data_IF_507322390445
#
_entry.id   IF_507322390445
#
_cell.length_a   1.000
_cell.length_b   1.000
_cell.length_c   1.000
_cell.angle_alpha   90.00
_cell.angle_beta   90.00
_cell.angle_gamma   90.00
#
_symmetry.space_group_name_H-M   'P 1'
#
loop_
_entity.id
_entity.type
_entity.pdbx_description
1 polymer ?
#
# COMPACT_ATOMS: atom_id res chain seq x y z
N UNK A 1 -13.60 -7.85 -14.35
CA UNK A 1 -14.56 -8.91 -13.63
C UNK A 1 -15.85 -7.10 -13.11
N UNK A 2 -14.53 -6.04 -12.53
CA UNK A 2 -14.93 -4.79 -12.54
C UNK A 2 -15.12 -3.85 -13.65
N UNK A 3 -13.86 -3.67 -14.94
CA UNK A 3 -14.05 -3.36 -15.95
C UNK A 3 -15.31 -3.97 -16.92
N UNK A 4 -16.12 -4.91 -16.48
CA UNK A 4 -17.53 -4.86 -17.24
C UNK A 4 -18.45 -4.20 -16.70
N UNK A 5 -18.37 -3.19 -15.49
CA UNK A 5 -19.63 -2.39 -15.18
C UNK A 5 -19.25 -1.11 -15.00
N UNK A 6 -17.90 -0.58 -15.11
CA UNK A 6 -17.21 0.61 -14.97
C UNK A 6 -16.33 0.21 -16.10
N UNK A 7 -15.53 2.10 -16.69
CA UNK A 7 -14.09 2.17 -17.45
C UNK A 7 -13.73 2.58 -16.15
N UNK A 8 -12.19 2.51 -16.56
CA UNK A 8 -11.39 3.10 -15.87
C UNK A 8 -10.16 4.12 -16.70
N UNK A 9 -9.79 4.67 -15.64
CA UNK A 9 -8.36 6.26 -15.99
C UNK A 9 -7.56 5.68 -15.35
N UNK A 10 -6.37 5.15 -15.56
CA UNK A 10 -5.36 4.98 -14.80
C UNK A 10 -4.73 6.15 -14.21
N UNK A 11 -4.16 6.29 -13.10
CA UNK A 11 -3.37 7.68 -12.55
C UNK A 11 -2.19 7.26 -11.54
N UNK A 12 -2.08 6.50 -11.11
CA UNK A 12 -1.00 5.65 -9.98
C UNK A 12 -1.07 4.37 -9.77
N UNK A 13 0.38 3.72 -9.44
CA UNK A 13 0.35 2.43 -9.33
C UNK A 13 0.58 2.02 -7.49
N UNK A 14 -0.18 1.39 -7.23
CA UNK A 14 -0.11 0.75 -5.84
C UNK A 14 0.10 -0.05 -5.64
N UNK A 15 1.37 -0.86 -4.63
CA UNK A 15 1.79 -1.93 -3.68
C UNK A 15 1.44 -2.04 -2.90
N UNK A 16 1.63 -3.44 -1.49
CA UNK A 16 1.38 -3.21 -0.68
C UNK A 16 3.13 -3.71 -0.09
N UNK A 17 3.20 -3.19 0.80
CA UNK A 17 4.56 -2.65 1.35
C UNK A 17 4.88 -2.93 2.90
N UNK A 18 6.12 -3.14 3.77
CA UNK A 18 6.34 -3.45 4.81
C UNK A 18 6.94 -2.44 5.78
N UNK A 19 6.11 -1.90 7.02
CA UNK A 19 6.86 -0.52 7.45
C UNK A 19 7.04 -1.04 9.10
N UNK A 20 8.21 -0.54 9.73
CA UNK A 20 9.05 -1.11 11.08
C UNK A 20 9.10 0.21 11.54
N UNK A 21 9.62 -0.32 12.40
CA UNK A 21 10.25 1.21 13.40
C UNK A 21 11.47 1.60 12.89
N UNK A 22 11.87 2.82 13.26
CA UNK A 22 12.95 3.23 12.25
C UNK A 22 14.40 2.89 12.78
N UNK A 23 14.96 2.73 11.72
CA UNK A 23 16.66 1.67 11.79
C UNK A 23 16.46 0.31 12.02
N UNK A 24 15.37 0.00 12.00
CA UNK A 24 14.76 -1.99 12.41
C UNK A 24 15.21 -2.19 13.41
N UNK A 25 15.08 -2.19 14.42
CA UNK A 25 15.32 -2.18 15.83
C UNK A 25 15.15 -3.65 15.87
N UNK A 26 14.57 -4.02 15.64
CA UNK A 26 13.83 -5.90 16.15
C UNK A 26 14.73 -6.53 14.82
N UNK A 27 15.53 -6.54 13.80
CA UNK A 27 15.88 -7.16 12.71
C UNK A 27 15.03 -8.08 11.83
N UNK A 28 13.95 -7.45 11.63
CA UNK A 28 12.85 -8.32 11.25
C UNK A 28 13.12 -8.05 9.51
N UNK A 29 13.33 -9.21 9.15
CA UNK A 29 13.13 -9.65 7.55
C UNK A 29 11.63 -9.93 7.39
N UNK A 30 11.58 -8.87 5.75
CA UNK A 30 10.65 -9.05 5.43
C UNK A 30 10.09 -10.53 4.52
N UNK A 31 11.30 -11.54 4.42
CA UNK A 31 10.96 -12.88 3.83
C UNK A 31 10.74 -13.81 4.98
N UNK A 32 10.85 -13.67 5.97
CA UNK A 32 10.35 -14.73 7.13
C UNK A 32 9.83 -13.72 8.10
N UNK A 33 8.43 -13.96 8.19
CA UNK A 33 7.24 -13.20 9.04
C UNK A 33 7.08 -14.47 10.65
N UNK A 34 7.60 -15.10 10.37
CA UNK A 34 7.22 -16.15 11.35
C UNK A 34 8.02 -16.37 12.63
N UNK A 35 6.97 -16.26 13.72
CA UNK A 35 7.31 -15.67 15.21
C UNK A 35 7.61 -14.45 15.64
N UNK A 36 6.86 -13.04 14.23
CA UNK A 36 6.67 -12.20 14.50
C UNK A 36 5.45 -11.83 15.51
N UNK A 37 5.12 -10.50 15.45
CA UNK A 37 4.07 -9.71 15.88
C UNK A 37 3.87 -8.62 14.96
N UNK A 38 3.00 -8.98 14.01
CA UNK A 38 2.62 -8.55 12.58
C UNK A 38 1.07 -7.74 12.91
N UNK A 39 1.03 -6.31 12.88
CA UNK A 39 0.09 -5.66 12.90
C UNK A 39 -0.73 -5.58 11.44
N UNK A 40 -2.13 -5.59 11.33
CA UNK A 40 -2.72 -5.11 10.09
C UNK A 40 -4.04 -4.62 10.48
N UNK A 41 -4.92 -4.00 9.25
CA UNK A 41 -6.47 -3.60 9.72
C UNK A 41 -7.08 -4.54 8.94
N UNK A 42 -8.26 -4.64 9.90
CA UNK A 42 -8.94 -5.66 9.66
C UNK A 42 -9.96 -5.46 8.54
N UNK A 43 -10.27 -6.41 7.99
CA UNK A 43 -11.05 -6.98 6.20
C UNK A 43 -10.21 -6.54 5.19
N UNK A 44 -8.59 -6.36 4.96
CA UNK A 44 -7.96 -5.75 4.21
C UNK A 44 -6.94 -7.64 3.50
N UNK A 45 -6.94 -6.62 2.08
CA UNK A 45 -6.08 -8.08 1.48
C UNK A 45 -4.86 -8.18 2.30
N UNK A 46 -4.20 -7.73 3.19
CA UNK A 46 -2.85 -7.85 3.68
C UNK A 46 -3.52 -8.39 4.96
N UNK A 47 -4.52 -8.26 5.75
CA UNK A 47 -4.54 -9.37 7.05
C UNK A 47 -4.95 -10.56 6.71
N UNK A 48 -5.79 -10.93 5.48
CA UNK A 48 -5.68 -11.88 4.33
C UNK A 48 -4.54 -12.41 3.86
N UNK A 49 -3.35 -12.10 3.83
CA UNK A 49 -2.41 -12.16 3.56
C UNK A 49 -1.25 -13.02 4.01
N UNK A 50 -1.39 -12.62 5.63
CA UNK A 50 -1.09 -12.45 6.64
C UNK A 50 -1.27 -13.79 7.54
N UNK A 51 -2.94 -14.20 7.32
CA UNK A 51 -3.22 -14.94 7.49
C UNK A 51 -2.82 -16.62 7.20
N UNK A 52 -2.71 -16.57 5.78
CA UNK A 52 -2.24 -17.30 4.97
C UNK A 52 -0.56 -17.58 5.25
N UNK A 53 0.50 -16.55 5.20
CA UNK A 53 1.54 -16.92 5.89
C UNK A 53 1.51 -16.98 7.39
N UNK A 54 0.82 -16.87 7.69
CA UNK A 54 1.03 -17.77 9.60
C UNK A 54 0.38 -18.76 9.69
N UNK A 55 -0.39 -19.54 8.64
CA UNK A 55 -1.15 -20.99 8.07
C UNK A 55 0.27 -21.44 8.02
N UNK A 56 1.07 -21.06 6.57
CA UNK A 56 2.28 -21.64 6.06
C UNK A 56 3.42 -21.46 7.12
N UNK A 57 3.50 -21.03 8.15
CA UNK A 57 4.83 -21.25 9.48
C UNK A 57 4.36 -22.16 10.20
N UNK A 58 3.03 -22.05 10.52
CA UNK A 58 2.55 -23.54 11.43
C UNK A 58 2.44 -24.93 10.39
N UNK A 59 2.91 -25.13 9.35
CA UNK A 59 2.32 -26.06 8.87
C UNK A 59 4.20 -26.54 8.32
N UNK A 60 4.91 -25.74 8.30
CA UNK A 60 6.51 -26.03 8.50
C UNK A 60 7.15 -26.22 9.47
N UNK A 61 6.18 -25.81 10.85
CA UNK A 61 6.98 -26.14 12.04
C UNK A 61 7.64 -25.02 12.87
N UNK A 62 7.58 -24.21 12.09
CA UNK A 62 8.12 -22.67 12.49
C UNK A 62 7.23 -22.13 13.79
N UNK A 63 7.51 -21.11 14.68
CA UNK A 63 6.84 -20.26 15.42
C UNK A 63 5.77 -19.44 14.65
N UNK A 64 4.72 -19.48 15.61
CA UNK A 64 3.56 -19.01 14.74
C UNK A 64 3.60 -17.35 14.79
N UNK A 65 2.97 -16.81 13.91
CA UNK A 65 3.14 -15.15 13.91
C UNK A 65 1.79 -14.69 14.52
N UNK A 66 2.04 -13.81 15.54
CA UNK A 66 1.57 -12.92 16.39
C UNK A 66 0.40 -12.10 15.53
N UNK A 67 -0.96 -12.12 15.34
CA UNK A 67 -1.19 -11.42 14.25
C UNK A 67 -2.22 -9.76 14.89
N UNK A 68 -2.01 -8.69 15.09
CA UNK A 68 -2.69 -7.68 15.67
C UNK A 68 -3.70 -7.08 14.38
N UNK A 69 -4.61 -7.42 14.44
CA UNK A 69 -6.05 -6.96 13.87
C UNK A 69 -6.51 -5.69 14.58
N UNK A 70 -6.10 -4.69 14.07
CA UNK A 70 -7.32 -3.62 14.38
C UNK A 70 -8.37 -2.83 13.38
N UNK A 71 -9.27 -1.84 13.68
CA UNK A 71 -10.21 -1.23 13.18
C UNK A 71 -10.10 -0.27 12.38
N UNK A 72 -8.54 0.21 12.55
CA UNK A 72 -8.27 1.89 12.27
C UNK A 72 -6.47 1.63 11.53
N UNK A 73 -6.06 1.47 10.52
CA UNK A 73 -4.92 2.05 10.12
C UNK A 73 -4.09 2.95 11.43
N UNK A 74 -4.75 4.08 12.17
CA UNK A 74 -3.73 4.49 12.63
C UNK A 74 -3.40 3.57 13.79
N UNK A 75 -4.34 2.46 14.39
CA UNK A 75 -4.08 2.10 15.79
C UNK A 75 -2.87 0.98 15.12
N UNK A 76 -2.93 0.13 13.92
CA UNK A 76 -1.90 -0.83 13.80
C UNK A 76 -1.05 -0.02 13.26
N UNK A 77 -0.71 1.44 13.01
CA UNK A 77 0.92 2.54 12.80
C UNK A 77 1.23 2.96 14.69
N UNK A 78 0.31 3.15 15.64
CA UNK A 78 0.56 3.10 16.81
C UNK A 78 1.15 1.48 17.41
N UNK A 79 0.76 0.85 17.11
CA UNK A 79 1.65 -0.60 17.52
C UNK A 79 2.59 -0.88 17.18
N UNK A 80 3.35 -0.34 16.18
CA UNK A 80 4.71 -0.86 15.61
C UNK A 80 5.49 0.52 16.04
N UNK A 81 4.65 2.03 16.01
CA UNK A 81 5.72 3.02 16.37
C UNK A 81 6.15 2.79 18.32
N UNK A 82 4.91 2.20 18.74
CA UNK A 82 5.49 2.09 20.19
C UNK A 82 6.27 0.77 20.44
N UNK A 83 6.57 -0.14 19.43
CA UNK A 83 7.45 -1.25 19.82
C UNK A 83 5.90 -2.31 20.06
N UNK A 84 4.57 -2.33 20.47
CA UNK A 84 3.87 -3.43 20.42
C UNK A 84 3.95 -4.73 19.53
N UNK A 85 3.80 -3.94 18.19
CA UNK A 85 4.15 -5.00 17.10
C UNK A 85 5.35 -4.99 16.53
N UNK A 86 6.47 -5.32 15.35
CA UNK A 86 7.42 -5.89 15.23
C UNK A 86 7.15 -5.10 13.36
N UNK A 87 6.24 -5.32 13.05
CA UNK A 87 6.25 -4.66 11.38
C UNK A 87 4.16 -4.43 11.28
N UNK A 88 4.10 -3.58 10.41
CA UNK A 88 2.78 -3.84 9.67
C UNK A 88 2.61 -4.24 8.44
N UNK A 89 1.80 -4.30 8.10
CA UNK A 89 1.39 -4.59 6.16
C UNK A 89 0.19 -3.94 5.66
N UNK A 90 0.27 -3.25 4.66
CA UNK A 90 -0.68 -2.14 4.41
C UNK A 90 -0.57 -1.49 2.92
N UNK A 91 -1.40 -1.45 1.93
CA UNK A 91 -0.75 -0.61 0.85
C UNK A 91 0.35 0.53 0.99
N UNK A 92 1.54 0.98 -0.37
CA UNK A 92 2.08 1.37 0.00
C UNK A 92 2.17 2.78 0.06
N UNK A 93 0.54 3.48 -0.24
CA UNK A 93 0.24 4.67 -0.37
C UNK A 93 -0.02 5.00 1.17
N UNK A 94 -0.48 4.30 1.86
CA UNK A 94 -1.14 4.06 3.70
C UNK A 94 0.10 4.07 4.65
N UNK A 95 1.33 3.23 3.93
CA UNK A 95 2.72 3.37 4.68
C UNK A 95 2.93 4.51 4.51
N UNK A 96 3.07 4.87 3.33
CA UNK A 96 4.01 6.32 2.99
C UNK A 96 3.21 7.47 3.34
N UNK A 97 2.26 7.23 4.18
CA UNK A 97 1.80 8.75 4.54
C UNK A 97 1.61 8.53 6.15
N UNK A 98 1.72 7.18 6.98
CA UNK A 98 1.90 6.72 8.30
C UNK A 98 3.24 7.14 8.71
N UNK A 99 4.41 6.76 7.96
CA UNK A 99 5.61 7.32 8.11
C UNK A 99 5.69 8.85 8.30
N UNK A 100 5.14 9.58 7.36
CA UNK A 100 5.27 10.81 7.45
C UNK A 100 4.72 11.07 8.50
N UNK A 101 3.49 10.91 8.89
CA UNK A 101 2.88 11.39 9.75
C UNK A 101 3.36 11.13 11.14
N UNK A 102 4.05 10.18 11.29
CA UNK A 102 4.82 9.98 12.62
C UNK A 102 6.31 10.44 12.71
N UNK A 103 6.80 11.08 11.79
CA UNK A 103 8.05 12.32 11.65
C UNK A 103 9.08 11.06 11.86
N UNK A 104 9.29 10.33 10.79
CA UNK A 104 10.51 9.51 10.85
C UNK A 104 10.50 8.52 11.87
N UNK A 105 9.83 8.29 12.64
CA UNK A 105 9.54 6.83 13.63
C UNK A 105 9.66 5.89 13.08
N UNK A 106 8.97 5.74 12.09
CA UNK A 106 8.92 4.54 10.81
C UNK A 106 9.44 4.79 9.88
N UNK A 107 9.58 3.32 9.02
CA UNK A 107 11.01 3.38 7.76
C UNK A 107 9.77 2.08 7.43
N UNK A 108 9.88 2.21 6.27
CA UNK A 108 9.33 1.25 5.03
C UNK A 108 10.30 0.12 4.81
N UNK A 109 10.26 -1.26 4.86
CA UNK A 109 11.23 -2.31 5.36
C UNK A 109 10.72 -3.08 3.34
N UNK A 110 11.92 -3.25 2.85
CA UNK A 110 11.78 -3.92 1.77
C UNK A 110 11.58 -2.87 0.27
N UNK A 111 10.95 -3.57 -0.82
CA UNK A 111 10.53 -3.32 -2.00
C UNK A 111 8.61 -3.06 -1.97
N UNK A 112 7.61 -2.19 -2.58
CA UNK A 112 6.56 -2.62 -2.46
C UNK A 112 6.36 -3.76 -3.33
N UNK A 113 5.79 -4.84 -2.90
CA UNK A 113 5.45 -5.78 -4.10
C UNK A 113 4.23 -5.34 -4.82
N UNK A 114 4.20 -6.05 -6.00
CA UNK A 114 3.44 -6.19 -6.63
C UNK A 114 2.23 -4.79 -7.04
N UNK A 115 2.79 -3.89 -7.68
CA UNK A 115 2.09 -2.87 -8.09
C UNK A 115 1.13 -3.43 -8.73
N UNK A 116 -0.22 -2.33 -8.73
CA UNK A 116 -1.50 -2.72 -9.18
C UNK A 116 -1.82 -1.19 -9.66
N UNK A 117 -2.69 -1.19 -11.18
CA UNK A 117 -2.67 0.49 -11.76
C UNK A 117 -4.58 0.82 -10.69
N UNK A 118 -3.86 1.81 -10.14
CA UNK A 118 -5.30 2.95 -9.54
C UNK A 118 -5.54 3.85 -10.53
N UNK A 119 -7.12 3.46 -10.52
CA UNK A 119 -7.71 4.38 -11.73
C UNK A 119 -9.11 5.37 -11.06
N UNK A 120 -9.38 6.25 -11.57
CA UNK A 120 -11.00 6.63 -11.33
C UNK A 120 -11.79 6.10 -12.63
N UNK A 121 -12.80 5.51 -11.32
CA UNK A 121 -14.23 4.54 -11.91
C UNK A 121 -14.63 5.89 -12.53
N UNK A 122 -15.25 5.22 -13.99
CA UNK A 122 -16.14 6.14 -14.80
C UNK A 122 -17.18 5.09 -15.14
N UNK A 123 -18.36 5.69 -15.35
CA UNK A 123 -19.80 5.25 -15.70
C UNK A 123 -19.75 4.50 -17.10
N UNK A 124 -19.71 3.09 -16.98
CA UNK A 124 -19.40 2.42 -18.59
C UNK A 124 -20.20 3.01 -19.76
N UNK A 125 -19.20 2.70 -20.56
CA UNK A 125 -19.59 3.78 -22.25
C UNK A 125 -19.67 5.22 -22.00
N UNK A 126 -19.38 5.67 -20.53
CA UNK A 126 -19.13 7.34 -21.12
C UNK A 126 -17.72 7.57 -21.26
N UNK A 127 -17.36 7.76 -22.74
CA UNK A 127 -16.26 7.78 -23.18
C UNK A 127 -15.98 9.32 -23.00
N UNK A 128 -16.88 10.31 -23.16
CA UNK A 128 -16.62 11.25 -22.84
C UNK A 128 -15.76 11.81 -21.70
N UNK A 129 -17.08 11.66 -20.69
CA UNK A 129 -16.12 11.86 -19.09
C UNK A 129 -14.61 11.35 -18.91
N UNK A 130 -14.57 9.84 -19.65
CA UNK A 130 -13.01 8.87 -19.39
C UNK A 130 -11.89 9.92 -20.06
N UNK A 131 -12.49 10.27 -21.63
CA UNK A 131 -11.63 10.77 -22.25
C UNK A 131 -11.15 12.44 -21.55
N UNK A 132 -12.12 13.24 -20.44
CA UNK A 132 -11.89 14.87 -20.29
C UNK A 132 -10.84 13.99 -18.77
N UNK A 133 -11.02 13.31 -18.33
CA UNK A 133 -10.82 12.52 -17.35
C UNK A 133 -9.04 12.31 -17.50
N UNK A 134 -8.87 11.45 -18.73
CA UNK A 134 -7.42 11.04 -19.07
C UNK A 134 -6.50 12.46 -19.03
N UNK A 135 -7.23 13.51 -20.20
CA UNK A 135 -6.53 14.59 -20.87
C UNK A 135 -6.06 15.55 -19.88
N UNK A 136 -7.07 15.46 -18.73
CA UNK A 136 -6.77 16.39 -17.47
C UNK A 136 -5.61 15.62 -16.97
N UNK A 137 -5.11 14.37 -16.68
CA UNK A 137 -4.42 13.35 -16.09
C UNK A 137 -2.98 13.74 -16.34
N UNK A 138 -3.32 13.26 -17.67
CA UNK A 138 -2.15 13.85 -19.09
C UNK A 138 -1.52 15.08 -18.81
N UNK A 139 -2.31 15.99 -18.87
CA UNK A 139 -1.97 17.33 -18.51
C UNK A 139 -1.00 17.46 -17.24
N UNK A 140 -1.76 17.10 -16.12
CA UNK A 140 -0.79 16.96 -14.83
C UNK A 140 0.41 16.28 -14.83
N UNK A 141 0.57 15.42 -15.73
CA UNK A 141 1.60 14.80 -16.08
C UNK A 141 2.81 15.36 -16.50
N UNK A 142 2.38 15.82 -17.36
CA UNK A 142 3.42 16.55 -18.76
C UNK A 142 3.93 18.22 -18.16
N UNK A 143 2.79 18.97 -17.02
CA UNK A 143 3.44 20.05 -17.04
C UNK A 143 3.96 19.96 -15.20
N UNK A 144 4.34 18.41 -14.76
CA UNK A 144 4.80 18.13 -13.66
C UNK A 144 4.45 18.46 -12.33
N UNK A 145 2.99 18.77 -12.46
CA UNK A 145 2.00 18.95 -10.80
C UNK A 145 1.53 17.91 -10.55
N UNK A 146 1.55 16.74 -11.40
CA UNK A 146 1.67 15.27 -10.90
C UNK A 146 2.78 15.06 -9.64
N UNK A 147 3.92 14.95 -10.79
CA UNK A 147 5.30 14.83 -9.91
C UNK A 147 5.49 15.40 -8.23
N UNK A 148 4.89 16.62 -8.61
CA UNK A 148 5.27 17.39 -7.20
C UNK A 148 4.22 17.27 -5.77
N UNK A 149 3.20 16.62 -6.60
CA UNK A 149 1.85 16.35 -5.61
C UNK A 149 2.70 15.09 -4.78
N UNK A 150 2.97 13.75 -6.03
CA UNK A 150 3.94 12.95 -5.17
C UNK A 150 4.77 13.15 -4.55
N UNK A 151 5.89 13.38 -5.12
CA UNK A 151 7.18 14.36 -4.01
C UNK A 151 6.63 14.60 -2.44
N UNK A 152 5.65 15.59 -2.64
CA UNK A 152 5.07 15.88 -1.37
C UNK A 152 4.41 14.92 -0.39
N UNK A 153 3.83 13.52 -1.14
CA UNK A 153 3.37 12.75 -0.29
C UNK A 153 4.27 12.11 0.12
N UNK A 154 5.50 11.52 -0.95
CA UNK A 154 6.88 10.37 -0.94
C UNK A 154 6.34 9.35 -1.09
N UNK A 155 5.24 9.13 -2.65
CA UNK A 155 4.31 8.24 -2.96
C UNK A 155 5.48 8.52 -5.00
N UNK A 156 6.32 8.50 -5.00
CA UNK A 156 6.93 8.28 -6.10
C UNK A 156 6.89 7.58 -6.48
N UNK A 157 7.37 6.06 -6.02
CA UNK A 157 7.26 5.28 -6.73
C UNK A 157 6.18 4.52 -7.41
N UNK A 158 4.82 4.89 -7.15
CA UNK A 158 3.66 4.59 -7.71
C UNK A 158 3.66 5.52 -9.00
N UNK A 159 4.05 6.51 -9.28
CA UNK A 159 4.20 7.28 -10.75
C UNK A 159 4.13 6.69 -11.89
N UNK A 160 3.39 7.08 -12.79
CA UNK A 160 2.85 6.83 -13.80
C UNK A 160 3.62 7.64 -14.88
N UNK A 161 3.81 7.59 -16.27
CA UNK A 161 4.45 8.65 -17.55
C UNK A 161 3.36 9.01 -17.83
N UNK A 162 2.00 8.06 -17.99
CA UNK A 162 1.15 8.18 -19.05
C UNK A 162 -0.47 7.93 -18.08
N UNK A 163 -1.51 8.23 -18.32
CA UNK A 163 -2.80 7.79 -17.92
C UNK A 163 -3.52 7.28 -19.07
N UNK A 164 -4.24 5.97 -18.52
CA UNK A 164 -4.75 5.08 -20.23
C UNK A 164 -6.37 4.96 -19.07
N UNK A 165 -6.88 5.13 -20.45
CA UNK A 165 -8.59 4.48 -20.57
C UNK A 165 -8.30 2.61 -20.10
N UNK A 166 -8.89 2.17 -18.95
CA UNK A 166 -9.13 0.65 -19.23
C UNK A 166 -7.89 0.19 -19.33
N UNK A 167 -6.56 0.58 -18.47
CA UNK A 167 -5.14 -0.27 -18.30
C UNK A 167 -5.24 -1.48 -18.31
#
# INVERSE_FOLDING_TARGET
ERMESVDFVSYFTAGMGYAVAAGNPKNVDENDLCGLNVAVETGTVEEEAINKTAKQCKADGKDAIDIQSSKLQTDVTTAVASGKASIFYADSTVSAYAIKQTGDTLETLGEDAGGVPEAVAIKKGDTKTAEAVQKAMQKLMDDGTYTKILQHWGVESGALDKAEINP
#
